data_IF_660709265371
#
_entry.id   IF_660709265371
#
_cell.length_a   1.000
_cell.length_b   1.000
_cell.length_c   1.000
_cell.angle_alpha   90.00
_cell.angle_beta   90.00
_cell.angle_gamma   90.00
#
_symmetry.space_group_name_H-M   'P 1'
#
loop_
_entity.id
_entity.type
_entity.pdbx_description
1 polymer ?
#
# COMPACT_ATOMS: atom_id res chain seq x y z
N UNK A 1 10.24 -21.72 33.21
CA UNK A 1 10.07 -22.26 31.50
C UNK A 1 10.03 -20.69 31.50
N UNK A 2 11.19 -20.34 30.49
CA UNK A 2 11.30 -19.13 29.46
C UNK A 2 10.67 -19.78 28.54
N UNK A 3 9.55 -19.28 27.80
CA UNK A 3 8.57 -19.20 26.98
C UNK A 3 9.48 -18.41 25.99
N UNK A 4 10.66 -18.95 25.07
CA UNK A 4 12.21 -18.89 24.12
C UNK A 4 11.32 -18.22 22.75
N UNK A 5 10.39 -17.54 22.49
CA UNK A 5 9.66 -17.29 21.35
C UNK A 5 10.08 -18.06 20.31
N UNK A 6 9.68 -19.27 19.59
CA UNK A 6 10.40 -19.70 18.44
C UNK A 6 10.67 -18.90 17.76
N UNK A 7 11.81 -19.48 16.88
CA UNK A 7 12.48 -18.40 15.60
C UNK A 7 11.44 -17.53 15.01
N UNK A 8 11.06 -17.31 14.44
CA UNK A 8 10.59 -17.28 13.20
C UNK A 8 10.32 -17.36 12.16
N UNK A 9 10.01 -18.66 11.72
CA UNK A 9 10.32 -19.54 10.60
C UNK A 9 10.94 -19.00 9.49
N UNK A 10 11.82 -19.23 8.55
CA UNK A 10 12.22 -19.10 7.26
C UNK A 10 10.74 -18.86 6.25
N UNK A 11 10.45 -17.54 5.75
CA UNK A 11 10.04 -18.06 4.43
C UNK A 11 10.39 -18.27 3.63
N UNK A 12 9.15 -19.45 2.74
CA UNK A 12 9.42 -19.73 1.86
C UNK A 12 9.80 -19.24 0.67
N UNK A 13 10.86 -19.22 -0.64
CA UNK A 13 11.30 -18.43 -1.95
C UNK A 13 9.89 -18.14 -2.41
N UNK A 14 9.01 -18.70 -2.50
CA UNK A 14 7.62 -18.43 -3.34
C UNK A 14 7.29 -16.86 -2.64
N UNK A 15 7.27 -17.74 -1.07
CA UNK A 15 6.60 -16.26 -0.50
C UNK A 15 7.16 -14.77 -0.66
N UNK A 16 8.53 -14.96 -0.64
CA UNK A 16 9.82 -14.38 -0.92
C UNK A 16 9.11 -13.36 -2.07
N UNK A 17 9.45 -13.93 -3.12
CA UNK A 17 8.95 -14.02 -4.59
C UNK A 17 7.50 -12.80 -4.61
N UNK A 18 6.41 -13.36 -3.81
CA UNK A 18 5.09 -13.20 -4.27
C UNK A 18 5.29 -11.84 -3.54
N UNK A 19 5.73 -11.66 -2.28
CA UNK A 19 6.06 -9.77 -1.54
C UNK A 19 6.11 -9.05 -2.40
N UNK A 20 7.98 -9.38 -3.01
CA UNK A 20 8.73 -8.58 -3.92
C UNK A 20 7.22 -7.79 -5.15
N UNK A 21 6.43 -9.10 -5.64
CA UNK A 21 5.65 -8.86 -6.72
C UNK A 21 4.76 -8.30 -5.93
N UNK A 22 3.51 -8.21 -5.12
CA UNK A 22 3.38 -7.14 -4.25
C UNK A 22 3.55 -5.89 -4.33
N UNK A 23 4.80 -5.67 -3.55
CA UNK A 23 5.24 -4.30 -3.48
C UNK A 23 5.36 -3.58 -5.05
N UNK A 24 6.20 -4.93 -6.27
CA UNK A 24 6.26 -3.57 -7.20
C UNK A 24 4.42 -3.67 -8.06
N UNK A 25 3.80 -4.35 -7.38
CA UNK A 25 2.29 -3.84 -8.01
C UNK A 25 1.73 -2.28 -7.62
N UNK A 26 2.06 -2.47 -6.48
CA UNK A 26 1.54 -0.90 -5.29
C UNK A 26 2.61 -0.09 -6.02
N UNK A 27 3.61 -0.16 -6.29
CA UNK A 27 4.28 0.96 -6.75
C UNK A 27 4.43 1.16 -8.22
N UNK A 28 4.07 0.30 -9.08
CA UNK A 28 3.66 0.37 -10.51
C UNK A 28 2.23 1.22 -10.80
N UNK A 29 1.20 1.08 -9.51
CA UNK A 29 -0.02 1.85 -9.60
C UNK A 29 0.36 3.29 -9.29
N UNK A 30 0.98 3.10 -8.06
CA UNK A 30 1.21 4.53 -7.52
C UNK A 30 1.73 5.62 -8.84
N UNK A 31 2.78 5.03 -9.48
CA UNK A 31 3.21 5.76 -10.76
C UNK A 31 2.34 5.94 -11.53
N UNK A 32 1.59 4.98 -11.86
CA UNK A 32 0.83 5.16 -13.15
C UNK A 32 -0.70 6.27 -12.84
N UNK A 33 -1.02 6.33 -11.52
CA UNK A 33 -2.31 6.88 -10.68
C UNK A 33 -0.59 8.41 -10.85
N UNK A 34 0.07 8.63 -10.51
CA UNK A 34 0.83 9.98 -10.39
C UNK A 34 0.46 10.73 -11.87
N UNK A 35 1.13 9.47 -13.28
CA UNK A 35 1.54 9.95 -14.65
C UNK A 35 0.44 10.18 -15.24
N UNK A 36 -0.97 9.40 -15.03
CA UNK A 36 -2.02 9.95 -15.22
C UNK A 36 -2.84 10.92 -15.14
N UNK A 37 -2.12 11.95 -15.95
CA UNK A 37 -2.79 13.30 -16.66
C UNK A 37 -3.45 14.50 -15.65
N UNK A 38 -3.60 14.06 -14.01
CA UNK A 38 -4.00 14.99 -12.93
C UNK A 38 -5.49 14.83 -12.45
N UNK A 39 -6.30 13.17 -12.46
CA UNK A 39 -6.95 12.61 -11.90
C UNK A 39 -7.17 11.04 -12.02
N UNK A 40 -6.77 11.10 -10.94
CA UNK A 40 -6.97 9.43 -10.26
C UNK A 40 -8.01 9.77 -9.68
N UNK A 41 -9.27 9.15 -10.76
CA UNK A 41 -10.67 9.44 -10.11
C UNK A 41 -11.03 8.86 -8.53
N UNK A 42 -10.04 7.87 -7.74
CA UNK A 42 -10.64 7.46 -6.31
C UNK A 42 -9.38 7.54 -6.14
N UNK A 43 -8.50 6.76 -5.94
CA UNK A 43 -7.15 6.67 -5.13
C UNK A 43 -5.88 6.17 -5.90
N UNK A 44 -4.70 6.30 -5.41
CA UNK A 44 -3.62 6.03 -6.29
C UNK A 44 -3.37 4.44 -6.39
N UNK A 45 -3.90 3.39 -5.94
CA UNK A 45 -3.91 1.93 -5.78
C UNK A 45 -5.32 1.79 -5.96
N UNK A 46 -6.33 2.44 -6.41
CA UNK A 46 -7.66 1.69 -7.11
C UNK A 46 -7.61 1.34 -8.49
N UNK A 47 -6.52 1.20 -9.37
CA UNK A 47 -6.28 1.04 -10.59
C UNK A 47 -6.64 -0.59 -10.29
N UNK A 48 -6.91 -1.40 -11.61
CA UNK A 48 -6.73 -2.88 -12.04
C UNK A 48 -5.13 -3.46 -10.83
N UNK A 49 -4.29 -2.77 -11.39
CA UNK A 49 -2.89 -3.56 -10.97
C UNK A 49 -3.04 -2.96 -9.57
N UNK A 50 -3.66 -2.37 -8.88
CA UNK A 50 -3.30 -1.91 -7.41
C UNK A 50 -4.42 -3.02 -6.67
N UNK A 51 -5.79 -3.33 -7.25
CA UNK A 51 -6.75 -4.67 -7.11
C UNK A 51 -5.99 -6.34 -6.79
N UNK A 52 -5.00 -6.20 -8.20
CA UNK A 52 -4.12 -7.69 -7.93
C UNK A 52 -3.42 -7.65 -6.73
N UNK A 53 -2.78 -6.79 -6.42
CA UNK A 53 -1.85 -6.65 -5.51
C UNK A 53 -2.48 -6.75 -4.06
N UNK A 54 -3.52 -6.65 -3.83
CA UNK A 54 -4.23 -6.55 -2.93
C UNK A 54 -4.53 -7.65 -2.49
N UNK A 55 -5.72 -8.14 -3.71
CA UNK A 55 -6.11 -9.88 -3.71
C UNK A 55 -4.66 -11.11 -3.21
N UNK A 56 -3.66 -10.67 -3.92
CA UNK A 56 -2.26 -11.46 -3.51
C UNK A 56 -1.77 -11.30 -2.17
N UNK A 57 -2.13 -9.90 -1.82
CA UNK A 57 -1.33 -10.09 -0.33
C UNK A 57 -2.61 -10.56 0.84
N UNK A 58 -4.01 -10.36 0.26
CA UNK A 58 -4.69 -10.96 1.63
C UNK A 58 -4.57 -12.50 1.09
N UNK A 59 -4.18 -13.32 0.03
CA UNK A 59 -4.29 -14.87 -0.09
C UNK A 59 -2.87 -14.91 0.22
N UNK A 60 -1.74 -14.50 0.33
CA UNK A 60 -0.57 -15.03 1.15
C UNK A 60 -0.70 -14.72 2.37
N UNK A 61 -1.15 -13.75 2.80
CA UNK A 61 -1.43 -13.22 4.30
C UNK A 61 -1.19 -14.51 5.27
N UNK A 62 -1.95 -15.60 4.72
CA UNK A 62 -2.17 -16.40 6.30
C UNK A 62 -0.47 -17.01 6.11
N UNK A 63 0.22 -17.52 4.70
CA UNK A 63 1.37 -18.58 4.44
C UNK A 63 2.28 -17.45 4.86
N UNK A 64 1.65 -16.39 5.49
CA UNK A 64 2.96 -15.33 6.56
C UNK A 64 3.02 -15.51 7.71
N UNK A 65 2.09 -16.12 8.10
CA UNK A 65 1.73 -16.36 10.08
C UNK A 65 2.95 -16.62 10.16
N UNK A 66 3.44 -16.24 11.36
CA UNK A 66 4.79 -16.94 12.38
C UNK A 66 6.26 -16.37 11.23
N UNK A 67 6.38 -15.91 10.64
CA UNK A 67 7.27 -15.50 9.57
C UNK A 67 7.38 -13.86 9.79
N UNK A 68 9.13 -13.06 9.54
CA UNK A 68 8.89 -11.49 9.15
C UNK A 68 7.73 -10.59 8.38
N UNK A 69 7.54 -11.82 7.57
CA UNK A 69 7.10 -11.39 6.31
C UNK A 69 5.06 -10.81 6.53
N UNK A 70 4.83 -11.79 8.11
CA UNK A 70 3.64 -11.24 8.23
C UNK A 70 3.17 -9.93 8.64
N UNK A 71 4.35 -9.06 9.08
CA UNK A 71 3.96 -7.82 9.13
C UNK A 71 3.98 -7.06 7.68
N UNK A 72 4.57 -6.99 6.87
CA UNK A 72 4.97 -6.50 5.36
C UNK A 72 3.35 -7.02 5.00
N UNK A 73 2.63 -7.92 5.04
CA UNK A 73 1.07 -8.22 4.39
C UNK A 73 0.22 -7.57 5.15
N UNK A 74 0.49 -6.91 6.78
CA UNK A 74 -0.72 -6.10 7.01
C UNK A 74 -0.18 -4.57 6.91
N UNK A 75 0.98 -4.30 6.77
CA UNK A 75 1.85 -2.89 6.43
C UNK A 75 0.76 -2.57 5.08
N UNK A 76 0.89 -3.37 3.81
CA UNK A 76 0.62 -3.59 2.29
C UNK A 76 -0.57 -3.16 2.51
N UNK A 77 -1.51 -3.90 3.28
CA UNK A 77 -3.07 -4.12 3.22
C UNK A 77 -3.54 -2.82 3.74
N UNK A 78 -2.49 -2.45 5.13
CA UNK A 78 -3.01 -0.97 5.85
C UNK A 78 -2.83 0.10 5.05
N UNK A 79 -1.93 0.67 4.18
CA UNK A 79 -1.44 1.62 2.98
C UNK A 79 -2.63 1.31 1.83
N UNK A 80 -2.59 0.18 1.67
CA UNK A 80 -4.00 0.09 0.56
C UNK A 80 -5.13 0.80 1.11
N UNK A 81 -5.98 0.29 2.29
CA UNK A 81 -7.32 0.68 2.66
C UNK A 81 -6.72 2.44 3.09
N UNK A 82 -6.11 2.51 3.45
CA UNK A 82 -5.88 3.88 4.06
C UNK A 82 -5.87 5.32 2.97
N UNK A 83 -4.77 4.51 1.28
CA UNK A 83 -4.59 5.44 0.45
C UNK A 83 -6.24 5.62 -0.47
N UNK A 84 -7.24 3.90 -0.17
CA UNK A 84 -8.45 4.52 -0.95
C UNK A 84 -9.46 5.46 0.11
N UNK A 85 -9.25 5.44 1.16
CA UNK A 85 -9.59 6.71 2.25
C UNK A 85 -9.75 8.12 1.73
N UNK A 86 -8.03 7.87 1.52
CA UNK A 86 -7.99 9.24 1.51
C UNK A 86 -8.31 10.01 -0.18
N UNK A 87 -8.43 8.58 -0.56
CA UNK A 87 -8.68 9.25 -2.46
C UNK A 87 -10.24 9.53 -2.65
N UNK A 88 -10.94 8.24 -1.69
CA UNK A 88 -12.69 8.86 -1.95
C UNK A 88 -12.53 9.88 -0.98
N UNK A 89 -11.74 10.33 0.16
CA UNK A 89 -11.94 12.00 0.87
C UNK A 89 -11.97 12.81 -0.57
N UNK A 90 -10.55 12.94 -1.21
CA UNK A 90 -10.40 13.85 -2.14
C UNK A 90 -11.46 13.91 -2.73
N UNK A 91 -11.90 12.50 -3.53
CA UNK A 91 -13.08 12.62 -4.56
C UNK A 91 -14.28 13.15 -3.96
N UNK A 92 -14.84 13.36 -3.03
CA UNK A 92 -15.55 13.75 -2.07
C UNK A 92 -15.87 15.54 -2.24
N UNK A 93 -14.50 15.77 -1.50
CA UNK A 93 -14.01 17.20 -1.36
C UNK A 93 -14.15 17.79 -2.95
N UNK A 94 -13.62 16.87 -4.05
CA UNK A 94 -13.90 17.85 -5.60
C UNK A 94 -14.93 17.79 -5.72
N UNK A 95 -15.86 16.80 -5.82
CA UNK A 95 -17.24 17.08 -6.39
C UNK A 95 -17.95 18.03 -5.45
N UNK A 96 -18.14 17.89 -4.30
CA UNK A 96 -18.91 19.08 -3.33
C UNK A 96 -18.30 20.20 -3.26
N UNK A 97 -17.39 20.52 -3.34
CA UNK A 97 -16.64 22.57 -3.54
C UNK A 97 -16.25 22.17 -5.14
N UNK A 98 -16.48 22.00 -6.06
CA UNK A 98 -16.49 21.45 -7.87
C UNK A 98 -17.17 22.97 -7.95
N UNK A 99 -17.87 23.37 -7.71
CA UNK A 99 -18.79 24.71 -7.77
C UNK A 99 -18.13 25.66 -7.30
N UNK A 100 -17.29 25.62 -6.54
CA UNK A 100 -16.75 26.93 -6.07
C UNK A 100 -15.01 26.97 -6.73
N UNK A 101 -14.72 26.17 -8.12
CA UNK A 101 -13.25 25.97 -8.39
C UNK A 101 -11.98 25.65 -7.20
N UNK A 102 -12.19 26.10 -5.87
CA UNK A 102 -11.77 25.66 -5.04
C UNK A 102 -11.57 24.38 -4.39
N UNK A 103 -12.63 23.46 -4.74
CA UNK A 103 -12.69 22.14 -4.46
C UNK A 103 -11.38 21.09 -5.21
N UNK A 104 -10.88 21.84 -6.67
CA UNK A 104 -10.56 21.28 -7.66
C UNK A 104 -9.14 21.59 -7.01
N UNK A 105 -8.72 22.58 -6.49
CA UNK A 105 -7.13 22.80 -6.03
C UNK A 105 -7.39 21.78 -4.80
N UNK A 106 -8.12 21.89 -3.69
CA UNK A 106 -8.10 20.48 -2.77
C UNK A 106 -7.63 19.60 -2.81
N UNK A 107 -8.91 18.71 -3.60
CA UNK A 107 -8.95 17.41 -4.32
C UNK A 107 -7.79 17.16 -4.67
N UNK A 108 -7.33 17.78 -5.27
CA UNK A 108 -5.79 17.58 -6.85
C UNK A 108 -4.69 17.15 -5.11
N UNK A 109 -4.71 18.55 -4.42
CA UNK A 109 -3.29 18.63 -3.18
C UNK A 109 -3.96 17.24 -2.20
N UNK A 110 -4.62 16.73 -1.94
CA UNK A 110 -5.12 15.38 -1.23
C UNK A 110 -4.29 14.25 -1.92
N UNK A 111 -4.50 14.38 -3.09
CA UNK A 111 -4.39 12.70 -4.31
C UNK A 111 -2.66 12.80 -4.39
N UNK A 112 -2.22 14.03 -4.70
CA UNK A 112 -0.94 14.16 -4.79
C UNK A 112 0.36 13.36 -3.39
N UNK A 113 -0.60 14.37 -2.03
CA UNK A 113 0.17 14.36 -0.85
C UNK A 113 -0.72 12.63 -0.45
N UNK A 114 -1.48 12.11 -0.80
CA UNK A 114 -1.71 10.59 -0.62
C UNK A 114 -0.81 9.66 -1.49
N UNK A 115 -0.33 9.98 -2.88
CA UNK A 115 0.88 9.05 -3.96
C UNK A 115 1.71 9.65 -3.22
N UNK A 116 2.21 10.67 -2.61
CA UNK A 116 3.67 10.61 -2.17
C UNK A 116 3.76 9.92 -0.70
N UNK A 117 2.71 9.92 0.18
CA UNK A 117 2.49 9.09 1.16
C UNK A 117 2.61 7.58 1.24
N UNK A 118 1.75 7.03 0.33
CA UNK A 118 1.88 6.08 0.12
C UNK A 118 3.31 5.42 -0.84
N UNK A 119 4.37 6.23 -1.64
CA UNK A 119 5.63 5.62 -1.98
C UNK A 119 6.55 6.11 -1.05
N UNK A 120 6.15 7.01 0.14
CA UNK A 120 7.27 6.44 0.98
C UNK A 120 7.17 5.08 1.49
N UNK A 121 5.60 4.90 2.47
CA UNK A 121 5.23 3.43 3.10
C UNK A 121 6.17 2.76 2.02
N UNK A 122 6.04 2.22 0.59
CA UNK A 122 6.34 1.60 -0.21
C UNK A 122 7.56 1.40 -0.26
N UNK A 123 8.46 1.98 -0.19
CA UNK A 123 9.81 2.20 0.21
C UNK A 123 10.35 2.10 1.12
N UNK A 124 9.88 2.66 2.45
CA UNK A 124 9.95 2.23 3.89
C UNK A 124 10.11 0.92 3.90
N UNK A 125 8.65 -0.15 3.79
CA UNK A 125 8.52 -1.21 3.79
C UNK A 125 9.66 -2.11 2.69
N UNK A 126 9.84 -1.84 1.48
CA UNK A 126 10.52 -2.56 0.82
C UNK A 126 11.90 -2.75 1.28
N UNK A 127 12.32 -1.64 1.62
CA UNK A 127 13.85 -1.30 2.71
C UNK A 127 14.11 -2.89 4.06
N UNK A 128 13.18 -2.71 4.94
CA UNK A 128 13.18 -3.63 5.31
C UNK A 128 12.52 -5.12 4.91
N UNK A 129 12.38 -5.23 4.00
CA UNK A 129 12.01 -6.50 3.29
C UNK A 129 13.35 -6.78 2.41
N UNK A 130 13.99 -5.89 2.09
CA UNK A 130 15.72 -6.43 1.73
C UNK A 130 16.23 -6.82 2.39
N UNK A 131 16.38 -6.21 3.94
CA UNK A 131 17.10 -6.36 4.92
C UNK A 131 16.60 -8.00 5.74
N UNK A 132 15.67 -8.56 5.21
CA UNK A 132 14.42 -9.03 6.07
C UNK A 132 14.16 -9.16 7.49
N UNK A 133 13.82 -8.22 7.45
CA UNK A 133 13.39 -7.60 9.17
C UNK A 133 11.82 -7.37 9.13
N UNK A 134 11.00 -7.47 9.88
CA UNK A 134 9.50 -7.14 10.36
C UNK A 134 9.74 -5.48 9.96
N UNK A 135 8.53 -5.30 9.77
CA UNK A 135 7.91 -3.38 9.83
C UNK A 135 7.72 -2.86 10.69
N UNK A 136 8.20 -2.45 11.65
CA UNK A 136 8.33 -1.65 13.63
C UNK A 136 6.86 -1.34 13.35
N UNK A 137 6.10 -1.66 14.57
CA UNK A 137 4.95 -1.22 15.28
C UNK A 137 3.62 -1.40 14.57
N UNK A 138 3.60 -2.82 14.49
CA UNK A 138 2.52 -3.76 13.82
C UNK A 138 1.90 -4.36 15.05
#
# INVERSE_FOLDING_TARGET
MTDTPAPSAAPSASLISTTLVVYALFGVAALAGLVSSGFPLIAPLSGIVGIIGIILAYVKRGEATGTWLASHYRWLIRTFWYSLLWGCIGALIFVLLAIILIGLVIGYIIWVATTIWVLYRLIRGYVLFKDSQPVPGM
#
